data_IF_363491168332
#
_entry.id   IF_363491168332
#
_cell.length_a   1.000
_cell.length_b   1.000
_cell.length_c   1.000
_cell.angle_alpha   90.00
_cell.angle_beta   90.00
_cell.angle_gamma   90.00
#
_symmetry.space_group_name_H-M   'P 1'
#
loop_
_entity.id
_entity.type
_entity.pdbx_description
1 polymer ?
#
# COMPACT_ATOMS: atom_id res chain seq x y z
N UNK A 1 -16.99 24.91 31.97
CA UNK A 1 -15.93 24.54 31.74
C UNK A 1 -14.88 23.48 31.65
N UNK A 2 -15.63 22.44 31.67
CA UNK A 2 -14.59 21.03 31.82
C UNK A 2 -14.42 20.55 30.35
N UNK A 3 -12.91 20.38 30.82
CA UNK A 3 -12.41 19.39 29.31
C UNK A 3 -12.15 18.60 29.33
N UNK A 4 -12.90 17.67 28.35
CA UNK A 4 -12.94 16.03 28.14
C UNK A 4 -11.78 16.18 27.55
N UNK A 5 -11.33 15.52 28.29
CA UNK A 5 -9.77 14.68 27.88
C UNK A 5 -9.98 13.86 26.66
N UNK A 6 -9.38 13.58 25.36
CA UNK A 6 -9.62 12.52 24.39
C UNK A 6 -8.85 11.60 25.15
N UNK A 7 -8.90 10.25 25.45
CA UNK A 7 -8.38 9.04 25.85
C UNK A 7 -8.03 8.54 24.15
N UNK A 8 -6.67 8.94 23.46
CA UNK A 8 -6.52 8.33 22.28
C UNK A 8 -6.15 6.90 22.55
N UNK A 9 -7.57 6.02 21.72
CA UNK A 9 -7.47 4.74 21.84
C UNK A 9 -6.41 4.06 20.88
N UNK A 10 -5.28 3.41 21.03
CA UNK A 10 -3.86 2.78 20.97
C UNK A 10 -4.47 1.76 20.25
N UNK A 11 -4.60 1.64 18.61
CA UNK A 11 -4.87 0.12 18.10
C UNK A 11 -3.77 -1.04 18.47
N UNK A 12 -3.88 -2.25 18.65
CA UNK A 12 -3.28 -3.35 19.55
C UNK A 12 -1.57 -3.50 18.64
N UNK A 13 -1.72 -2.81 16.99
CA UNK A 13 -0.59 -2.66 16.63
C UNK A 13 0.39 -1.46 16.86
N UNK A 14 -0.08 -0.87 17.72
CA UNK A 14 0.85 0.52 18.33
C UNK A 14 1.17 -0.02 19.54
N UNK A 15 0.13 -0.61 19.92
CA UNK A 15 0.58 -1.16 21.92
C UNK A 15 1.87 -1.98 21.36
N UNK A 16 1.95 -3.49 20.75
CA UNK A 16 2.77 -4.31 19.99
C UNK A 16 4.40 -3.56 20.25
N UNK A 17 3.82 -2.39 19.23
CA UNK A 17 4.94 -1.52 18.79
C UNK A 17 5.85 -0.71 19.93
N UNK A 18 4.99 0.11 21.13
CA UNK A 18 5.42 0.57 22.04
C UNK A 18 6.66 -0.82 22.53
N UNK A 19 5.25 -1.59 23.01
CA UNK A 19 6.19 -2.99 23.96
C UNK A 19 7.60 -3.24 23.32
N UNK A 20 7.84 -3.24 22.41
CA UNK A 20 8.86 -3.92 21.46
C UNK A 20 10.17 -2.28 21.76
N UNK A 21 9.66 -1.47 21.75
CA UNK A 21 10.63 -0.26 22.41
C UNK A 21 10.62 -0.42 23.12
N UNK A 22 10.36 -0.50 24.02
CA UNK A 22 10.26 -0.27 26.19
C UNK A 22 11.31 -1.57 26.00
N UNK A 23 11.11 -2.61 25.83
CA UNK A 23 12.18 -3.82 25.99
C UNK A 23 13.47 -3.68 25.67
N UNK A 24 13.47 -2.83 24.00
CA UNK A 24 14.82 -1.90 23.53
C UNK A 24 15.36 -1.14 24.39
N UNK A 25 14.67 -0.64 24.99
CA UNK A 25 15.08 0.89 25.95
C UNK A 25 15.99 0.16 27.50
N UNK A 26 16.02 -1.06 27.58
CA UNK A 26 16.25 -1.34 28.85
C UNK A 26 18.01 -1.73 28.00
N UNK A 27 18.59 -1.69 29.84
CA UNK A 27 20.04 -1.58 29.12
C UNK A 27 20.63 -3.30 29.08
N UNK A 28 19.98 -4.13 28.83
CA UNK A 28 20.07 -5.68 28.79
C UNK A 28 20.20 -6.09 27.54
N UNK A 29 19.52 -5.23 26.76
CA UNK A 29 19.41 -5.64 24.98
C UNK A 29 20.35 -4.41 24.43
N UNK A 30 21.28 -4.33 24.94
CA UNK A 30 22.38 -3.01 24.34
C UNK A 30 22.75 -3.51 22.90
N UNK A 31 23.15 -4.92 23.13
CA UNK A 31 24.09 -5.76 22.16
C UNK A 31 23.25 -5.98 21.02
N UNK A 32 21.46 -5.88 21.20
CA UNK A 32 20.67 -6.09 20.04
C UNK A 32 20.71 -4.80 19.61
N UNK A 33 20.53 -3.72 20.46
CA UNK A 33 20.07 -2.15 19.59
C UNK A 33 21.53 -2.28 18.69
N UNK A 34 22.88 -2.14 19.05
CA UNK A 34 24.06 -2.02 18.51
C UNK A 34 23.81 -2.59 17.38
N UNK A 35 23.37 -4.07 17.11
CA UNK A 35 23.68 -5.10 16.03
C UNK A 35 22.20 -4.31 14.91
N UNK A 36 21.24 -3.94 15.53
CA UNK A 36 19.61 -3.04 14.41
C UNK A 36 20.93 -1.46 14.07
N UNK A 37 21.99 -0.69 15.07
CA UNK A 37 21.81 0.14 14.68
C UNK A 37 22.76 0.05 13.42
N UNK A 38 24.10 -0.92 13.81
CA UNK A 38 25.23 -0.89 13.05
C UNK A 38 24.52 -1.96 11.36
N UNK A 39 23.54 -2.36 11.59
CA UNK A 39 22.70 -3.00 10.27
C UNK A 39 22.34 -1.77 9.35
N UNK A 40 21.69 -0.91 10.18
CA UNK A 40 21.32 0.22 9.30
C UNK A 40 22.21 1.14 9.01
N UNK A 41 23.65 1.34 9.56
CA UNK A 41 24.42 2.24 9.40
C UNK A 41 25.51 1.56 7.78
N UNK A 42 25.23 0.57 7.87
CA UNK A 42 25.98 -0.35 6.63
C UNK A 42 25.28 -0.56 5.67
N UNK A 43 24.06 0.19 5.09
CA UNK A 43 23.66 0.54 4.06
C UNK A 43 24.34 1.74 3.15
N UNK A 44 24.67 2.48 4.12
CA UNK A 44 25.43 3.52 3.88
C UNK A 44 26.48 2.97 2.38
N UNK A 45 27.19 2.15 2.61
CA UNK A 45 28.43 1.12 2.25
C UNK A 45 28.29 0.43 1.44
N UNK A 46 27.04 0.23 0.96
CA UNK A 46 26.80 -0.21 -0.48
C UNK A 46 25.96 0.76 -1.74
N UNK A 47 26.21 0.69 -2.80
CA UNK A 47 25.24 0.72 -3.49
C UNK A 47 23.98 0.46 -3.91
N UNK A 48 22.65 1.62 -3.81
CA UNK A 48 21.41 0.90 -3.85
C UNK A 48 21.43 -0.14 -4.99
N UNK A 49 20.69 -0.94 -4.39
CA UNK A 49 20.41 -2.04 -5.21
C UNK A 49 19.00 -3.07 -4.70
N UNK A 50 18.18 -2.89 -5.14
CA UNK A 50 16.71 -3.40 -4.25
C UNK A 50 16.86 -4.47 -4.33
N UNK A 51 17.07 -5.61 -4.99
CA UNK A 51 17.25 -7.24 -5.00
C UNK A 51 18.28 -7.66 -3.79
N UNK A 52 19.27 -6.83 -3.61
CA UNK A 52 20.46 -7.24 -3.00
C UNK A 52 20.03 -6.34 -1.64
N UNK A 53 19.71 -5.63 -1.56
CA UNK A 53 19.22 -4.64 -0.44
C UNK A 53 17.92 -5.94 0.62
N UNK A 54 17.09 -6.18 -0.09
CA UNK A 54 15.83 -7.24 0.09
C UNK A 54 16.09 -7.85 0.85
N UNK A 55 17.47 -8.84 -0.09
CA UNK A 55 17.85 -9.80 0.70
C UNK A 55 18.77 -9.95 1.73
N UNK A 56 19.53 -8.92 1.82
CA UNK A 56 20.07 -8.68 3.28
C UNK A 56 18.97 -8.34 4.08
N UNK A 57 17.92 -7.36 3.87
CA UNK A 57 17.08 -7.32 5.27
C UNK A 57 16.48 -8.29 5.45
N UNK A 58 16.04 -9.71 4.35
CA UNK A 58 15.61 -10.52 5.18
C UNK A 58 16.56 -11.62 5.85
N UNK A 59 17.88 -12.04 5.38
CA UNK A 59 18.32 -12.13 6.22
C UNK A 59 18.66 -11.86 7.99
N UNK A 60 18.54 -10.15 7.64
CA UNK A 60 19.16 -9.70 8.80
C UNK A 60 18.06 -10.01 9.88
N UNK A 61 16.53 -10.15 9.41
CA UNK A 61 15.21 -9.94 10.40
C UNK A 61 15.62 -11.61 10.58
N UNK A 62 15.97 -12.55 9.67
CA UNK A 62 15.87 -14.33 10.21
C UNK A 62 17.32 -14.33 11.26
N UNK A 63 17.94 -13.59 11.06
CA UNK A 63 19.77 -13.50 12.19
C UNK A 63 18.75 -13.11 13.91
N UNK A 64 18.21 -11.76 13.54
CA UNK A 64 17.95 -11.31 14.47
C UNK A 64 16.66 -11.86 14.90
N UNK A 65 15.65 -12.32 14.26
CA UNK A 65 14.80 -13.67 15.39
C UNK A 65 15.52 -14.52 16.14
N UNK A 66 16.35 -15.37 15.72
CA UNK A 66 17.40 -15.94 16.34
C UNK A 66 17.65 -15.86 17.29
N UNK A 67 18.37 -14.78 17.46
CA UNK A 67 19.00 -13.64 18.33
C UNK A 67 18.05 -13.11 19.80
N UNK A 68 16.87 -12.71 19.21
CA UNK A 68 15.74 -12.19 19.98
C UNK A 68 15.49 -13.52 21.17
N UNK A 69 15.18 -14.79 20.46
CA UNK A 69 14.91 -15.61 21.02
C UNK A 69 15.71 -16.60 22.28
N UNK A 70 16.41 -16.20 21.62
CA UNK A 70 17.71 -16.66 22.74
C UNK A 70 18.67 -15.95 23.76
N UNK A 71 17.91 -14.39 23.79
CA UNK A 71 18.10 -13.60 24.36
C UNK A 71 17.67 -13.32 25.96
N UNK A 72 18.42 -13.16 27.07
CA UNK A 72 17.88 -13.81 28.57
C UNK A 72 16.16 -12.50 28.38
N UNK A 73 16.55 -11.38 28.41
CA UNK A 73 15.08 -10.94 28.67
C UNK A 73 13.68 -11.11 27.45
N UNK A 74 14.17 -12.28 26.55
CA UNK A 74 12.58 -12.97 26.13
C UNK A 74 12.72 -14.35 26.44
N UNK A 75 13.41 -14.67 27.88
CA UNK A 75 13.36 -16.21 28.56
C UNK A 75 11.50 -16.11 28.98
N UNK A 76 11.18 -17.46 28.44
CA UNK A 76 9.62 -17.54 28.62
C UNK A 76 9.09 -16.87 27.70
N UNK A 77 9.21 -15.72 26.64
CA UNK A 77 8.26 -15.70 25.87
C UNK A 77 7.30 -16.49 24.60
N UNK A 78 6.34 -15.88 24.77
CA UNK A 78 5.67 -16.99 23.85
C UNK A 78 5.85 -16.49 22.13
N UNK A 79 5.50 -17.89 21.21
CA UNK A 79 6.18 -17.22 19.82
C UNK A 79 4.95 -16.37 19.00
N UNK A 80 3.81 -15.76 20.15
CA UNK A 80 2.81 -14.40 20.06
C UNK A 80 3.90 -13.31 19.96
N UNK A 81 4.22 -12.77 20.96
CA UNK A 81 5.14 -12.20 21.95
C UNK A 81 6.46 -11.54 20.84
N UNK A 82 7.04 -12.75 20.59
CA UNK A 82 8.49 -13.02 19.90
C UNK A 82 7.77 -12.30 18.25
N UNK A 83 6.75 -12.41 17.45
CA UNK A 83 6.32 -12.51 16.49
C UNK A 83 6.09 -10.69 16.24
N UNK A 84 5.21 -10.02 17.65
CA UNK A 84 5.23 -8.88 18.18
C UNK A 84 6.22 -7.95 17.57
N UNK A 85 7.35 -8.44 18.31
CA UNK A 85 8.75 -7.95 18.58
C UNK A 85 9.64 -8.06 17.59
N UNK A 86 9.25 -9.19 16.20
CA UNK A 86 9.89 -8.80 14.89
C UNK A 86 8.68 -7.58 13.90
N UNK A 87 7.50 -7.67 14.14
CA UNK A 87 7.01 -6.63 13.75
C UNK A 87 7.40 -5.43 13.67
N UNK A 88 7.57 -5.14 15.25
CA UNK A 88 8.35 -3.93 15.62
C UNK A 88 9.93 -3.42 15.16
N UNK A 89 10.74 -4.61 15.15
CA UNK A 89 11.55 -4.49 14.46
C UNK A 89 12.03 -4.33 12.57
N UNK A 90 11.02 -5.09 12.28
CA UNK A 90 10.41 -4.62 10.47
C UNK A 90 10.28 -3.18 10.95
N UNK A 91 8.96 -2.37 11.07
CA UNK A 91 8.67 -1.30 11.86
C UNK A 91 10.15 -0.40 11.74
N UNK A 92 10.29 -0.53 12.56
CA UNK A 92 12.14 0.29 12.74
C UNK A 92 12.89 0.51 12.43
N UNK A 93 13.31 -0.50 11.19
CA UNK A 93 14.46 -1.10 10.63
C UNK A 93 13.57 -0.33 8.82
N UNK A 94 12.88 -0.53 8.48
CA UNK A 94 12.25 -0.29 7.23
C UNK A 94 11.58 1.48 7.36
N UNK A 95 11.25 1.91 8.52
CA UNK A 95 11.32 3.33 8.53
C UNK A 95 12.61 4.23 8.41
N UNK A 96 13.76 3.50 8.84
CA UNK A 96 14.98 4.58 8.65
C UNK A 96 15.64 4.16 7.62
N UNK A 97 14.79 3.22 6.57
CA UNK A 97 15.41 2.73 5.21
C UNK A 97 15.05 2.90 4.20
N UNK A 98 13.43 4.01 4.90
CA UNK A 98 12.37 4.15 3.59
C UNK A 98 13.07 4.60 2.34
N UNK A 99 13.50 5.76 2.92
CA UNK A 99 14.33 6.42 1.50
C UNK A 99 15.06 6.13 0.77
N UNK A 100 16.17 4.84 0.95
CA UNK A 100 16.95 4.18 -0.04
C UNK A 100 15.92 3.34 -0.47
N UNK A 101 15.46 2.43 0.34
CA UNK A 101 14.27 1.00 -0.41
C UNK A 101 13.14 1.44 -0.94
N UNK A 102 12.35 2.64 -0.57
CA UNK A 102 10.71 2.67 -1.78
C UNK A 102 11.50 3.92 -2.77
N UNK A 103 11.08 3.11 -3.69
CA UNK A 103 10.73 3.76 -5.08
C UNK A 103 12.34 4.77 -5.61
N UNK A 104 13.75 3.67 -5.11
CA UNK A 104 14.89 4.42 -5.45
C UNK A 104 15.26 4.55 -6.92
N UNK A 105 14.98 3.64 -7.97
CA UNK A 105 15.54 3.46 -9.29
C UNK A 105 14.23 4.29 -10.28
N UNK A 106 14.76 5.39 -10.96
CA UNK A 106 14.11 6.16 -11.79
C UNK A 106 12.76 5.14 -13.02
N UNK A 107 13.76 3.92 -12.98
CA UNK A 107 12.83 3.33 -13.71
C UNK A 107 11.22 2.45 -13.04
N UNK A 108 12.00 2.52 -11.72
CA UNK A 108 9.93 2.39 -10.80
C UNK A 108 9.52 3.39 -10.72
N UNK A 109 9.83 4.88 -10.20
CA UNK A 109 9.07 5.97 -10.60
C UNK A 109 8.57 6.48 -11.77
N UNK A 110 8.92 6.21 -13.21
CA UNK A 110 8.92 6.35 -14.41
C UNK A 110 7.28 5.20 -15.02
N UNK A 111 7.37 3.73 -14.52
CA UNK A 111 6.30 3.11 -14.64
C UNK A 111 5.31 3.49 -13.72
N UNK A 112 5.46 3.59 -12.02
CA UNK A 112 4.24 4.09 -11.30
C UNK A 112 4.23 5.41 -11.69
N UNK A 113 4.26 6.30 -12.79
CA UNK A 113 4.01 7.85 -13.55
C UNK A 113 2.64 6.99 -14.76
N UNK A 114 3.15 6.18 -15.42
CA UNK A 114 2.62 5.41 -16.55
C UNK A 114 1.65 4.36 -16.22
N UNK A 115 1.47 4.18 -15.14
CA UNK A 115 0.58 3.27 -14.38
C UNK A 115 -0.88 4.28 -13.75
N UNK A 116 -0.24 5.73 -12.87
CA UNK A 116 -1.17 6.47 -12.49
C UNK A 116 -1.96 7.33 -13.25
N UNK A 117 -1.05 7.71 -14.28
CA UNK A 117 -1.74 8.09 -15.90
C UNK A 117 -3.00 7.43 -16.28
N UNK A 118 -2.64 5.88 -16.78
CA UNK A 118 -3.64 5.01 -17.50
C UNK A 118 -4.95 5.26 -16.53
N UNK A 119 -4.55 5.12 -15.19
CA UNK A 119 -5.41 4.81 -14.25
C UNK A 119 -6.45 6.14 -14.58
N UNK A 120 -6.00 7.02 -14.38
CA UNK A 120 -6.91 8.49 -14.53
C UNK A 120 -7.39 8.15 -15.66
N UNK A 121 -7.28 7.96 -16.69
CA UNK A 121 -7.84 7.91 -17.72
C UNK A 121 -8.61 6.90 -17.77
N UNK A 122 -8.33 5.72 -17.29
CA UNK A 122 -9.74 4.97 -17.20
C UNK A 122 -10.62 5.20 -16.51
N UNK A 123 -10.20 5.82 -15.06
CA UNK A 123 -11.89 6.23 -14.76
C UNK A 123 -12.61 7.13 -14.81
N UNK A 124 -12.13 7.85 -16.09
CA UNK A 124 -13.19 9.14 -16.63
C UNK A 124 -14.43 8.02 -17.36
N UNK A 125 -14.44 7.02 -17.68
CA UNK A 125 -15.33 5.87 -18.77
C UNK A 125 -15.07 4.74 -18.19
N UNK A 126 -14.38 4.45 -17.56
CA UNK A 126 -14.56 2.71 -16.90
C UNK A 126 -15.98 2.57 -16.15
N UNK A 127 -16.79 2.14 -16.49
CA UNK A 127 -17.79 1.40 -15.57
C UNK A 127 -17.77 -0.11 -14.52
N UNK A 128 -18.13 -0.68 -14.17
CA UNK A 128 -18.86 -1.67 -14.12
C UNK A 128 -18.72 -3.14 -15.16
N UNK A 129 -19.73 -2.09 -15.84
CA UNK A 129 -20.44 -3.61 -16.47
C UNK A 129 -19.33 -4.14 -17.52
N UNK A 130 -18.46 -3.00 -17.97
CA UNK A 130 -16.95 -3.66 -18.62
C UNK A 130 -16.01 -4.98 -18.36
N UNK A 131 -16.14 -4.85 -16.84
CA UNK A 131 -15.59 -5.52 -15.81
C UNK A 131 -16.36 -7.02 -15.85
N UNK A 132 -17.55 -7.50 -16.35
CA UNK A 132 -18.54 -8.10 -16.14
C UNK A 132 -18.75 -8.20 -14.55
N UNK A 133 -18.60 -7.21 -13.91
CA UNK A 133 -19.39 -6.92 -12.79
C UNK A 133 -21.11 -6.86 -12.13
N UNK A 134 -21.74 -7.58 -11.50
CA UNK A 134 -22.53 -8.12 -11.64
C UNK A 134 -23.67 -6.81 -10.93
N UNK A 135 -24.82 -6.90 -11.17
CA UNK A 135 -25.81 -5.56 -10.27
C UNK A 135 -26.04 -5.47 -8.97
N UNK A 136 -25.94 -6.54 -8.43
CA UNK A 136 -25.78 -6.91 -7.36
C UNK A 136 -24.72 -6.35 -6.64
N UNK A 137 -23.76 -6.52 -6.83
CA UNK A 137 -22.33 -5.81 -6.54
C UNK A 137 -21.99 -4.28 -6.43
N UNK A 138 -22.75 -3.91 -7.24
CA UNK A 138 -22.67 -2.28 -7.53
C UNK A 138 -23.03 -1.35 -5.83
N UNK A 139 -22.72 -1.80 -5.13
CA UNK A 139 -22.76 -1.01 -3.91
C UNK A 139 -21.89 0.30 -3.64
N UNK A 140 -21.89 1.84 -4.34
CA UNK A 140 -21.22 2.49 -4.19
C UNK A 140 -20.22 3.11 -3.11
N UNK A 141 -21.10 3.24 -2.41
CA UNK A 141 -20.67 3.41 -0.42
C UNK A 141 -19.99 2.59 -0.24
N UNK A 142 -19.48 1.23 -0.88
CA UNK A 142 -19.17 -0.31 -0.05
C UNK A 142 -17.61 0.02 -0.66
N UNK A 143 -17.67 0.04 -1.92
CA UNK A 143 -16.84 0.40 -2.78
C UNK A 143 -15.56 1.73 -2.25
N UNK A 144 -15.90 2.54 -2.21
CA UNK A 144 -15.75 3.98 -1.30
C UNK A 144 -14.58 3.57 0.04
N UNK A 145 -15.40 2.57 0.68
CA UNK A 145 -14.78 1.85 2.00
C UNK A 145 -13.43 1.49 1.65
N UNK A 146 -13.88 0.26 0.41
CA UNK A 146 -12.66 -0.14 0.11
C UNK A 146 -11.29 0.80 -0.80
N UNK A 147 -11.82 1.35 -1.51
CA UNK A 147 -10.95 2.45 -1.96
C UNK A 147 -10.37 3.31 -0.95
N UNK A 148 -10.81 3.71 -0.08
CA UNK A 148 -10.24 4.33 1.10
C UNK A 148 -8.75 3.82 2.10
N UNK A 149 -9.64 2.25 2.10
CA UNK A 149 -8.77 0.97 2.74
C UNK A 149 -7.11 1.25 1.70
N UNK A 150 -7.18 1.47 0.73
CA UNK A 150 -6.26 1.16 -0.28
C UNK A 150 -5.38 2.27 -0.57
N UNK A 151 -5.95 3.48 -0.48
CA UNK A 151 -5.33 4.79 -0.46
C UNK A 151 -4.68 5.27 0.59
N UNK A 152 -4.51 4.48 1.78
CA UNK A 152 -3.49 4.65 3.00
C UNK A 152 -2.47 3.93 2.61
N UNK A 153 -2.21 3.43 1.76
CA UNK A 153 -0.93 2.64 1.53
C UNK A 153 0.21 3.94 1.44
N UNK A 154 0.49 4.98 1.18
CA UNK A 154 1.07 6.00 1.06
C UNK A 154 1.06 6.61 2.82
N UNK A 155 0.22 6.20 3.30
CA UNK A 155 0.35 6.81 4.73
C UNK A 155 1.60 6.08 5.28
N UNK A 156 1.73 5.05 5.23
CA UNK A 156 2.83 3.72 5.48
C UNK A 156 3.96 3.71 5.30
N UNK A 157 4.85 3.63 5.79
CA UNK A 157 6.60 3.29 5.98
C UNK A 157 7.23 2.04 6.09
N UNK A 158 6.05 1.04 6.78
CA UNK A 158 6.64 -0.15 7.37
C UNK A 158 5.56 -0.81 6.54
N UNK A 159 6.57 -2.06 5.90
CA UNK A 159 5.80 -3.18 4.74
C UNK A 159 4.54 -4.15 5.67
N UNK A 160 4.65 -4.28 6.46
CA UNK A 160 3.14 -4.91 7.16
C UNK A 160 2.65 -3.84 6.89
N UNK A 161 2.26 -2.70 7.45
CA UNK A 161 0.98 -1.52 7.42
C UNK A 161 0.65 -1.59 5.81
N UNK A 162 1.81 -1.13 5.05
CA UNK A 162 1.26 -1.13 3.33
C UNK A 162 0.17 -2.40 3.36
N UNK A 163 1.01 -3.60 3.91
CA UNK A 163 0.30 -5.14 2.89
C UNK A 163 -1.18 -4.65 4.02
N UNK A 164 -1.23 -4.61 5.32
CA UNK A 164 -2.41 -3.77 5.91
C UNK A 164 -3.54 -3.26 5.44
N UNK A 165 -3.32 -2.19 4.43
CA UNK A 165 -4.16 -1.12 3.95
C UNK A 165 -4.73 -2.35 2.44
N UNK A 166 -3.45 -3.28 1.62
CA UNK A 166 -4.43 -4.12 0.85
C UNK A 166 -5.59 -5.36 1.06
N UNK A 167 -4.70 -5.79 2.59
CA UNK A 167 -6.04 -6.88 3.51
C UNK A 167 -7.26 -6.59 3.41
N UNK A 168 -6.82 -5.19 4.20
CA UNK A 168 -8.48 -4.54 4.70
C UNK A 168 -9.60 -4.24 3.32
N UNK A 169 -8.77 -3.62 1.90
CA UNK A 169 -9.72 -3.47 1.02
C UNK A 169 -10.33 -4.80 0.50
N UNK A 170 -9.78 -5.67 0.82
CA UNK A 170 -9.81 -7.06 0.08
C UNK A 170 -10.96 -7.67 1.02
N UNK A 171 -10.50 -7.45 2.41
CA UNK A 171 -11.98 -8.05 3.32
C UNK A 171 -13.07 -7.15 2.90
N UNK A 172 -13.27 -5.87 2.50
CA UNK A 172 -14.73 -5.05 2.54
C UNK A 172 -15.24 -5.66 1.36
N UNK A 173 -13.83 -5.79 0.56
CA UNK A 173 -14.80 -6.25 -1.36
C UNK A 173 -15.36 -7.51 -1.06
N UNK A 174 -14.72 -8.99 0.14
CA UNK A 174 -15.22 -10.24 0.04
C UNK A 174 -16.60 -10.39 1.12
N UNK A 175 -16.47 -8.95 2.22
CA UNK A 175 -17.86 -8.79 2.92
C UNK A 175 -19.00 -8.02 1.93
N UNK A 176 -18.67 -7.82 0.83
CA UNK A 176 -19.78 -7.19 0.25
C UNK A 176 -20.26 -8.21 -0.59
N UNK A 177 -19.13 -9.46 -1.03
CA UNK A 177 -19.80 -10.22 -2.05
C UNK A 177 -20.76 -11.79 -1.36
N UNK A 178 -19.85 -11.81 0.32
CA UNK A 178 -20.66 -12.22 0.89
C UNK A 178 -22.46 -12.49 1.28
N UNK A 179 -22.31 -10.74 1.89
CA UNK A 179 -23.59 -10.21 1.64
C UNK A 179 -24.31 -10.51 0.37
N UNK A 180 -24.14 -9.98 -0.97
CA UNK A 180 -24.88 -10.12 -2.04
C UNK A 180 -25.41 -11.97 -2.12
N UNK A 181 -24.14 -12.66 -1.51
CA UNK A 181 -24.32 -14.05 -1.77
C UNK A 181 -25.55 -14.47 -0.95
N UNK A 182 -25.92 -13.89 0.25
CA UNK A 182 -27.03 -13.78 0.85
C UNK A 182 -28.11 -13.53 0.60
N UNK A 183 -28.17 -12.48 -0.29
CA UNK A 183 -29.62 -11.71 -0.85
C UNK A 183 -30.28 -12.65 -1.77
N UNK A 184 -28.97 -13.52 -2.70
CA UNK A 184 -29.60 -14.31 -4.29
C UNK A 184 -29.82 -16.09 -3.78
N UNK A 185 -29.86 -16.92 -4.65
CA UNK A 185 -29.40 -18.17 -4.96
C UNK A 185 -28.26 -18.35 -5.49
N UNK A 186 -27.36 -17.49 -5.75
CA UNK A 186 -26.09 -17.36 -6.12
C UNK A 186 -24.98 -17.47 -5.49
N UNK A 187 -24.18 -18.43 -5.33
CA UNK A 187 -22.62 -18.34 -4.33
C UNK A 187 -21.86 -17.10 -5.31
N UNK A 188 -21.70 -15.72 -4.86
CA UNK A 188 -20.59 -14.87 -5.53
C UNK A 188 -19.52 -15.08 -4.35
N UNK A 189 -18.93 -15.90 -4.88
CA UNK A 189 -17.66 -16.20 -3.21
C UNK A 189 -16.43 -16.91 -3.91
N UNK A 190 -16.33 -16.62 -5.26
CA UNK A 190 -15.07 -16.98 -5.66
C UNK A 190 -14.22 -16.32 -6.33
N UNK A 191 -13.06 -16.33 -7.13
CA UNK A 191 -11.78 -15.49 -7.49
C UNK A 191 -12.30 -14.77 -8.84
N UNK A 192 -13.38 -15.49 -9.40
CA UNK A 192 -14.07 -15.03 -10.32
C UNK A 192 -15.17 -13.50 -10.23
N UNK A 193 -15.64 -13.58 -9.22
CA UNK A 193 -16.32 -12.29 -8.35
C UNK A 193 -15.19 -11.53 -8.18
N UNK A 194 -14.09 -11.88 -7.38
CA UNK A 194 -13.28 -10.94 -6.78
C UNK A 194 -12.59 -10.18 -7.70
N UNK A 195 -11.48 -10.85 -8.53
CA UNK A 195 -10.40 -9.69 -9.48
C UNK A 195 -11.09 -9.05 -10.12
N UNK A 196 -12.53 -9.13 -10.74
CA UNK A 196 -12.91 -8.07 -11.46
C UNK A 196 -13.28 -6.62 -10.15
N UNK A 197 -13.93 -6.94 -9.15
CA UNK A 197 -14.11 -5.82 -8.54
C UNK A 197 -12.93 -5.33 -7.75
N UNK A 198 -11.73 -6.31 -7.52
CA UNK A 198 -10.59 -5.32 -6.89
C UNK A 198 -9.55 -4.38 -7.83
N UNK A 199 -9.71 -5.04 -9.14
CA UNK A 199 -9.40 -4.22 -10.59
C UNK A 199 -10.03 -2.79 -10.66
N UNK A 200 -11.45 -2.78 -10.26
CA UNK A 200 -12.29 -1.67 -10.43
C UNK A 200 -11.93 -0.96 -9.28
N UNK A 201 -12.02 -1.24 -7.92
CA UNK A 201 -11.85 -0.95 -7.09
C UNK A 201 -10.16 -0.27 -6.66
N UNK A 202 -9.41 -0.82 -7.27
CA UNK A 202 -7.96 -0.21 -7.92
C UNK A 202 -7.98 1.00 -8.68
N UNK A 203 -8.86 1.07 -9.71
CA UNK A 203 -8.62 1.81 -10.35
C UNK A 203 -9.38 3.20 -9.95
N UNK A 204 -10.53 3.33 -9.64
CA UNK A 204 -11.23 4.07 -8.16
C UNK A 204 -10.64 4.73 -7.27
N UNK A 205 -9.78 3.37 -6.71
CA UNK A 205 -8.75 4.26 -5.84
C UNK A 205 -7.64 4.71 -6.36
N UNK A 206 -7.13 4.73 -7.52
CA UNK A 206 -5.92 5.27 -8.24
C UNK A 206 -4.85 5.51 -7.07
N UNK A 207 -4.17 4.75 -6.56
CA UNK A 207 -3.33 4.76 -4.94
C UNK A 207 -1.64 5.10 -5.76
N UNK A 208 -1.28 6.29 -5.04
CA UNK A 208 -0.05 6.96 -5.53
C UNK A 208 1.19 5.88 -5.52
N UNK A 209 2.18 5.73 -6.41
CA UNK A 209 3.17 4.57 -6.39
C UNK A 209 2.64 3.57 -6.17
N UNK A 210 1.77 2.88 -6.85
CA UNK A 210 1.26 1.62 -6.69
C UNK A 210 2.19 0.55 -6.95
N UNK A 211 3.10 0.73 -8.02
CA UNK A 211 4.12 -0.10 -8.42
C UNK A 211 5.35 -0.34 -7.18
N UNK A 212 5.90 0.66 -7.40
CA UNK A 212 6.97 1.00 -6.18
C UNK A 212 6.28 0.29 -4.76
N UNK A 213 4.78 0.45 -4.27
CA UNK A 213 4.21 -0.11 -3.28
C UNK A 213 4.60 -1.51 -3.07
N UNK A 214 4.13 -2.37 -4.19
CA UNK A 214 3.89 -3.74 -4.46
C UNK A 214 5.59 -4.26 -4.20
N UNK A 215 6.19 -3.59 -5.30
CA UNK A 215 7.57 -4.19 -4.79
C UNK A 215 8.38 -3.72 -3.79
N UNK A 216 7.83 -2.71 -2.96
CA UNK A 216 8.58 -2.48 -1.60
C UNK A 216 8.22 -3.80 -0.64
N UNK A 217 6.40 -3.65 -0.52
CA UNK A 217 6.09 -5.21 0.29
C UNK A 217 6.90 -6.89 -0.14
N UNK A 218 7.04 -6.75 -1.41
CA UNK A 218 7.42 -7.97 -1.93
C UNK A 218 9.09 -8.27 -1.31
N UNK A 219 9.73 -7.29 -1.28
CA UNK A 219 11.29 -7.12 -0.94
C UNK A 219 11.01 -7.39 0.11
N UNK A 220 10.36 -6.41 1.34
CA UNK A 220 10.67 -5.80 2.82
C UNK A 220 9.67 -6.78 3.31
N UNK A 221 8.32 -7.29 3.60
CA UNK A 221 7.66 -7.74 3.69
C UNK A 221 8.67 -9.25 4.34
N UNK A 222 8.50 -9.35 5.91
CA UNK A 222 8.89 -10.81 6.52
C UNK A 222 8.30 -12.34 5.73
N UNK A 223 9.31 -12.55 5.10
CA UNK A 223 8.95 -13.65 4.29
C UNK A 223 7.98 -14.93 5.01
N UNK A 224 8.12 -14.95 6.29
CA UNK A 224 7.13 -16.05 6.91
C UNK A 224 5.89 -15.06 7.20
N UNK A 225 5.53 -14.20 7.08
CA UNK A 225 4.36 -13.37 7.21
C UNK A 225 3.37 -13.23 5.98
N UNK A 226 4.39 -13.46 4.75
CA UNK A 226 3.80 -13.11 3.45
C UNK A 226 3.26 -14.62 2.48
N UNK A 227 2.17 -14.67 3.32
CA UNK A 227 1.84 -16.43 3.34
C UNK A 227 0.18 -16.44 3.10
N UNK A 228 -0.68 -17.98 3.03
CA UNK A 228 -1.75 -18.01 2.70
C UNK A 228 -2.97 -16.96 2.84
N UNK A 229 -3.86 -16.44 3.00
CA UNK A 229 -4.40 -15.03 3.36
C UNK A 229 -3.98 -13.64 3.06
N UNK A 230 -2.99 -13.43 3.34
CA UNK A 230 -2.01 -12.72 3.34
C UNK A 230 -1.38 -12.20 1.92
N UNK A 231 -0.50 -13.79 1.49
CA UNK A 231 -0.10 -13.79 -0.04
C UNK A 231 -1.13 -13.90 -1.10
N UNK A 232 -2.23 -14.45 -1.01
CA UNK A 232 -3.22 -14.32 -1.83
C UNK A 232 -3.89 -12.78 -2.41
N UNK A 233 -3.86 -12.25 -1.23
CA UNK A 233 -4.33 -10.42 -1.31
C UNK A 233 -3.38 -9.92 -1.83
N UNK A 234 -2.38 -9.97 -1.75
CA UNK A 234 -1.11 -9.62 -2.75
C UNK A 234 -0.89 -10.29 -3.68
N UNK A 235 -1.14 -11.00 -4.31
CA UNK A 235 -1.21 -11.92 -5.54
C UNK A 235 -2.12 -11.59 -6.39
N UNK A 236 -3.32 -11.31 -5.73
CA UNK A 236 -4.19 -10.42 -6.74
C UNK A 236 -4.15 -8.98 -6.80
N UNK A 237 -3.69 -8.29 -6.07
CA UNK A 237 -3.23 -6.85 -6.45
C UNK A 237 -2.45 -6.43 -7.26
N UNK A 238 -1.36 -7.60 -7.43
CA UNK A 238 -0.12 -7.97 -8.28
C UNK A 238 -0.50 -8.24 -9.39
N UNK A 239 -1.40 -9.38 -9.99
CA UNK A 239 -2.16 -9.24 -11.06
C UNK A 239 -2.93 -7.70 -11.53
N UNK A 240 -3.95 -7.08 -10.50
CA UNK A 240 -4.77 -6.09 -10.87
C UNK A 240 -4.27 -5.59 -11.60
N UNK A 241 -2.86 -5.16 -11.08
CA UNK A 241 -2.12 -3.59 -11.77
C UNK A 241 -1.17 -4.37 -12.84
N UNK A 242 -0.74 -5.96 -12.90
CA UNK A 242 -0.70 -6.49 -14.24
C UNK A 242 -1.89 -5.97 -15.04
N UNK A 243 -2.80 -6.54 -14.83
CA UNK A 243 -3.97 -6.80 -16.09
C UNK A 243 -4.28 -5.00 -16.28
N UNK A 244 -4.17 -4.24 -14.91
CA UNK A 244 -4.69 -2.71 -15.80
C UNK A 244 -3.11 -1.97 -16.74
N UNK A 245 -1.67 -2.80 -16.55
CA UNK A 245 -0.76 -2.15 -17.48
C UNK A 245 -0.96 -2.61 -18.69
N UNK A 246 -1.85 -3.53 -18.84
CA UNK A 246 -1.61 -4.28 -20.43
C UNK A 246 -3.07 -3.81 -21.05
N UNK A 247 -4.05 -3.51 -20.08
CA UNK A 247 -5.54 -3.09 -20.62
C UNK A 247 -5.79 -2.59 -21.85
N UNK A 248 -6.86 -3.24 -22.54
CA UNK A 248 -6.89 -2.31 -24.12
C UNK A 248 -8.28 -2.56 -24.20
N UNK A 249 -9.17 -1.96 -25.50
CA UNK A 249 -10.24 -2.51 -25.68
C UNK A 249 -11.14 -3.69 -25.32
N UNK A 250 -10.68 -4.35 -26.09
CA UNK A 250 -10.74 -6.04 -25.82
C UNK A 250 -11.09 -6.60 -24.37
N UNK A 251 -10.09 -6.12 -23.74
CA UNK A 251 -9.71 -6.29 -21.99
C UNK A 251 -11.47 -5.88 -21.79
N UNK A 252 -12.12 -4.90 -22.38
CA UNK A 252 -13.21 -4.57 -21.43
C UNK A 252 -14.58 -4.96 -22.40
N UNK A 253 -14.32 -5.24 -23.45
CA UNK A 253 -15.23 -5.62 -24.28
C UNK A 253 -16.23 -4.13 -25.04
N UNK A 254 -15.21 -2.98 -25.08
CA UNK A 254 -15.08 -2.63 -25.62
C UNK A 254 -15.19 -2.00 -27.13
N UNK A 255 -15.52 -1.54 -28.08
CA UNK A 255 -15.03 -1.15 -29.43
C UNK A 255 -13.81 -0.19 -29.23
N UNK A 256 -12.66 -0.99 -30.19
CA UNK A 256 -11.46 -0.32 -30.16
C UNK A 256 -11.64 1.09 -30.49
N UNK A 257 -12.15 1.81 -31.59
CA UNK A 257 -12.34 3.23 -31.91
C UNK A 257 -13.07 3.89 -30.58
N UNK A 258 -14.21 3.10 -29.90
CA UNK A 258 -14.74 3.85 -28.96
C UNK A 258 -13.65 4.08 -27.72
N UNK A 259 -12.90 3.23 -28.01
CA UNK A 259 -11.60 3.05 -26.54
C UNK A 259 -10.71 4.27 -26.54
N UNK A 260 -10.06 4.34 -27.63
CA UNK A 260 -9.28 5.04 -28.22
C UNK A 260 -9.63 7.10 -28.11
N UNK A 261 -11.38 6.84 -28.90
CA UNK A 261 -11.63 7.94 -28.09
C UNK A 261 -12.00 8.26 -26.65
N UNK A 262 -12.43 7.68 -26.00
CA UNK A 262 -12.44 7.80 -24.52
C UNK A 262 -11.37 7.51 -24.04
N UNK A 263 -9.72 7.06 -24.55
CA UNK A 263 -8.77 7.51 -23.78
C UNK A 263 -8.23 8.95 -24.31
N UNK A 264 -8.66 9.42 -25.62
CA UNK A 264 -8.13 10.53 -25.71
C UNK A 264 -8.74 11.58 -25.59
N UNK A 265 -10.30 11.29 -25.05
CA UNK A 265 -10.82 12.62 -24.32
C UNK A 265 -10.12 12.68 -23.13
N UNK A 266 -10.44 11.45 -22.16
CA UNK A 266 -9.41 11.70 -20.78
C UNK A 266 -8.09 12.14 -21.20
N UNK A 267 -7.35 12.16 -21.71
CA UNK A 267 -5.98 12.53 -22.10
C UNK A 267 -5.71 14.14 -22.25
N UNK A 268 -7.18 14.80 -22.59
CA UNK A 268 -7.09 15.82 -23.22
C UNK A 268 -7.82 16.99 -21.67
N UNK A 269 -8.64 16.54 -21.26
CA UNK A 269 -9.38 16.65 -19.92
C UNK A 269 -7.95 16.64 -18.68
N UNK A 270 -7.33 15.73 -18.64
CA UNK A 270 -6.35 15.39 -18.00
C UNK A 270 -5.12 16.90 -17.77
N UNK A 271 -4.58 17.01 -19.03
CA UNK A 271 -3.60 18.16 -19.13
C UNK A 271 -4.56 19.72 -19.27
N UNK A 272 -5.76 19.56 -19.28
CA UNK A 272 -6.72 21.04 -19.10
C UNK A 272 -6.51 21.44 -17.74
N UNK A 273 -7.08 20.26 -16.65
CA UNK A 273 -6.89 20.22 -15.47
C UNK A 273 -5.81 21.03 -14.91
N UNK A 274 -4.16 20.44 -14.98
CA UNK A 274 -2.98 20.26 -14.54
C UNK A 274 -2.75 21.63 -15.21
N UNK A 275 -3.06 22.12 -15.89
CA UNK A 275 -2.99 23.25 -16.79
C UNK A 275 -3.13 24.62 -16.02
N UNK A 276 -4.61 24.53 -15.85
CA UNK A 276 -5.67 25.30 -14.71
C UNK A 276 -5.03 25.23 -13.57
N UNK A 277 -4.04 24.15 -12.61
CA UNK A 277 -3.30 24.04 -11.69
C UNK A 277 -2.39 24.63 -11.58
N UNK A 278 -1.74 24.87 -12.50
CA UNK A 278 -0.28 25.49 -12.86
C UNK A 278 -0.97 27.54 -12.77
N UNK A 279 -1.97 27.74 -13.85
CA UNK A 279 -2.29 29.14 -13.43
C UNK A 279 -2.57 29.38 -12.20
N UNK A 280 -3.05 28.71 -11.47
CA UNK A 280 -3.69 28.84 -10.03
C UNK A 280 -3.08 29.13 -9.37
N UNK A 281 -1.90 28.38 -9.58
CA UNK A 281 -0.21 28.89 -8.65
C UNK A 281 -0.17 30.01 -8.90
N UNK A 282 0.35 30.27 -10.04
CA UNK A 282 1.09 31.43 -10.72
C UNK A 282 0.27 32.76 -10.30
N UNK A 283 -1.51 32.60 -10.40
CA UNK A 283 -2.05 33.86 -9.82
C UNK A 283 -1.59 34.15 -8.70
N UNK A 284 -1.30 32.94 -7.91
CA UNK A 284 -1.67 33.34 -6.48
C UNK A 284 -0.20 34.03 -5.85
N UNK A 285 0.88 33.54 -6.66
CA UNK A 285 2.23 34.07 -6.06
C UNK A 285 2.43 35.24 -6.89
N UNK A 286 1.52 35.70 -8.08
CA UNK A 286 1.51 36.74 -8.31
C UNK A 286 0.77 38.12 -7.67
N UNK A 287 -0.37 37.89 -6.86
CA UNK A 287 -1.16 38.26 -5.96
C UNK A 287 -0.76 38.66 -4.74
N UNK A 288 0.51 37.86 -4.54
CA UNK A 288 1.37 37.87 -2.85
C UNK A 288 2.55 39.27 -3.33
N UNK A 289 2.74 39.35 -4.32
CA UNK A 289 3.79 39.81 -4.30
C UNK A 289 3.25 41.56 -5.04
N UNK A 290 1.68 41.64 -5.18
CA UNK A 290 1.36 43.15 -5.35
C UNK A 290 0.54 43.79 -4.22
N UNK A 291 0.54 43.24 -2.90
CA UNK A 291 0.41 43.34 -1.72
C UNK A 291 1.61 44.04 -0.66
N UNK A 292 2.42 43.94 -1.14
CA UNK A 292 3.76 44.71 -0.42
C UNK A 292 4.56 46.01 -1.24
N UNK A 293 3.56 46.69 -1.32
CA UNK A 293 3.93 48.15 -1.73
C UNK A 293 2.46 48.75 -1.78
N UNK A 294 2.67 49.36 -0.26
CA UNK A 294 1.65 50.26 0.12
C UNK A 294 1.95 50.66 1.58
#
# INVERSE_FOLDING_TARGET
>A
METATASSSSSPASISFYDFLDRMRNPASLDLVRSIKSFIVSFSFYAPNPESDGKRVQDFFLSMETSIRDHPLWAGASDEEIDCAMEGLEKYVMTKLFSRAFACCPDDLRIDQEIAEKISMLQTFLRPEHLDIPTILRSESSWLLAEKELGKINAHKAPREKLLCIMNCCRVINNLLLNASMSEKHVLAGADDFLPVLIYVTIKANPPQLHSNLKFIQLYRRQAKLTSEAAYYFTNLVSAKSFIVDLHAKSLSIDEIEFEENMQVAKLANKVSSSSLLISHHYFNSASCAGQRN
#
